data_IF_422884969916
#
_entry.id   IF_422884969916
#
_cell.length_a   1.000
_cell.length_b   1.000
_cell.length_c   1.000
_cell.angle_alpha   90.00
_cell.angle_beta   90.00
_cell.angle_gamma   90.00
#
_symmetry.space_group_name_H-M   'P 1'
#
loop_
_entity.id
_entity.type
_entity.pdbx_description
1 polymer ?
#
# COMPACT_ATOMS: atom_id res chain seq x y z
N UNK A 1 -2.03 96.90 -16.04
CA UNK A 1 -2.88 96.09 -16.96
C UNK A 1 -1.85 94.92 -17.39
N UNK A 2 -2.43 93.93 -16.59
CA UNK A 2 -1.83 92.37 -16.79
C UNK A 2 -2.72 92.04 -18.19
N UNK A 3 -2.04 91.11 -18.40
CA UNK A 3 -2.78 89.40 -18.78
C UNK A 3 -1.86 88.32 -18.18
N UNK A 4 -1.88 87.26 -17.33
CA UNK A 4 -2.88 86.33 -17.45
C UNK A 4 -2.42 84.76 -18.30
N UNK A 5 -1.75 84.28 -17.73
CA UNK A 5 -0.99 82.99 -17.75
C UNK A 5 -2.51 81.70 -16.94
N UNK A 6 -2.79 81.07 -17.98
CA UNK A 6 -3.70 79.55 -17.72
C UNK A 6 -2.67 78.80 -17.72
N UNK A 7 -3.06 78.34 -16.22
CA UNK A 7 -2.24 77.40 -15.72
C UNK A 7 -3.49 75.64 -16.23
N UNK A 8 -3.34 74.93 -17.30
CA UNK A 8 -4.09 73.65 -17.35
C UNK A 8 -4.27 72.94 -15.97
N UNK A 9 -4.80 72.28 -15.10
CA UNK A 9 -4.66 71.52 -13.83
C UNK A 9 -4.62 70.19 -14.53
N UNK A 10 -4.30 69.19 -14.37
CA UNK A 10 -4.75 67.71 -14.97
C UNK A 10 -5.09 66.79 -13.59
N UNK A 11 -6.32 67.06 -13.24
CA UNK A 11 -6.96 65.78 -12.32
C UNK A 11 -6.37 64.73 -13.05
N UNK A 12 -5.22 63.67 -11.75
CA UNK A 12 -5.20 62.80 -11.33
C UNK A 12 -5.98 61.92 -10.74
N UNK A 13 -7.41 61.12 -11.70
CA UNK A 13 -8.24 60.57 -10.42
C UNK A 13 -7.29 59.63 -9.51
N UNK A 14 -7.07 59.58 -8.24
CA UNK A 14 -6.42 58.16 -7.83
C UNK A 14 -7.62 57.70 -7.04
N UNK A 15 -7.46 56.15 -8.42
CA UNK A 15 -8.71 55.13 -7.96
C UNK A 15 -7.58 54.48 -6.81
N UNK A 16 -7.90 54.36 -5.43
CA UNK A 16 -7.64 53.70 -4.40
C UNK A 16 -8.49 52.72 -4.24
N UNK A 17 -7.77 51.65 -4.81
CA UNK A 17 -8.40 49.67 -4.60
C UNK A 17 -8.03 49.31 -3.55
N UNK A 18 -8.91 49.33 -3.00
CA UNK A 18 -9.25 48.49 -1.56
C UNK A 18 -9.12 47.11 -2.35
N UNK A 19 -7.80 46.79 -1.58
CA UNK A 19 -7.26 45.58 -1.08
C UNK A 19 -8.02 44.68 -0.36
N UNK A 20 -8.80 43.72 -0.69
CA UNK A 20 -9.58 43.09 0.71
C UNK A 20 -8.75 41.90 0.32
N UNK A 21 -7.61 41.92 1.73
CA UNK A 21 -7.00 40.84 1.83
C UNK A 21 -8.07 39.77 2.66
N UNK A 22 -8.82 39.46 1.61
CA UNK A 22 -9.13 37.98 2.25
C UNK A 22 -8.09 37.11 3.07
N UNK A 23 -8.76 36.76 4.19
CA UNK A 23 -7.79 36.02 5.10
C UNK A 23 -7.71 34.57 4.26
N UNK A 24 -6.47 33.98 3.81
CA UNK A 24 -5.99 32.82 3.35
C UNK A 24 -6.95 31.91 4.89
N UNK A 25 -7.62 30.95 4.68
CA UNK A 25 -7.71 29.75 5.62
C UNK A 25 -6.28 29.50 5.96
N UNK A 26 -5.71 29.55 7.39
CA UNK A 26 -4.47 29.30 7.80
C UNK A 26 -4.47 27.99 7.91
N UNK A 27 -4.49 26.79 6.47
CA UNK A 27 -4.33 25.24 6.49
C UNK A 27 -3.15 25.23 7.62
N UNK A 28 -3.53 24.95 8.32
CA UNK A 28 -2.48 24.17 9.72
C UNK A 28 -3.42 23.72 11.16
N UNK A 29 -4.21 23.37 10.60
CA UNK A 29 -5.02 22.29 11.36
C UNK A 29 -4.15 21.58 11.35
N UNK A 30 -3.43 21.33 12.81
CA UNK A 30 -3.02 20.32 14.11
C UNK A 30 -3.30 18.87 13.07
N UNK A 31 -2.74 18.19 11.74
CA UNK A 31 -3.44 17.05 11.26
C UNK A 31 -2.53 16.15 12.08
N UNK A 32 -3.39 15.65 12.95
CA UNK A 32 -2.57 14.27 14.16
C UNK A 32 -3.16 12.91 13.34
N UNK A 33 -2.60 11.86 13.95
CA UNK A 33 -2.65 10.94 13.69
C UNK A 33 -3.78 10.25 14.68
N UNK A 34 -4.99 9.78 14.45
CA UNK A 34 -5.88 8.79 15.39
C UNK A 34 -6.04 7.52 14.62
N UNK A 35 -6.61 6.67 15.75
CA UNK A 35 -7.07 5.29 14.86
C UNK A 35 -8.53 5.09 15.66
N UNK A 36 -9.52 4.38 15.17
CA UNK A 36 -10.79 4.41 15.18
C UNK A 36 -10.39 2.32 15.32
N UNK A 37 -11.40 1.50 16.14
CA UNK A 37 -11.64 0.42 15.49
C UNK A 37 -13.10 0.67 15.41
N UNK A 38 -13.36 -0.51 14.35
CA UNK A 38 -14.59 -0.74 14.35
C UNK A 38 -15.45 -1.44 15.61
N UNK A 39 -17.07 -1.49 15.69
CA UNK A 39 -17.74 -1.89 16.65
C UNK A 39 -17.23 -3.50 17.62
N UNK A 40 -17.58 -4.43 16.56
CA UNK A 40 -16.62 -5.34 17.10
C UNK A 40 -14.91 -5.10 16.66
N UNK A 41 -14.11 -5.21 17.20
CA UNK A 41 -12.34 -5.38 16.45
C UNK A 41 -12.71 -6.63 15.33
N UNK A 42 -12.90 -6.04 14.07
CA UNK A 42 -12.24 -6.64 12.88
C UNK A 42 -12.06 -5.61 11.70
N UNK A 43 -11.49 -4.68 12.32
CA UNK A 43 -10.84 -3.41 11.41
C UNK A 43 -10.08 -2.66 12.31
N UNK A 44 -9.23 -1.90 11.80
CA UNK A 44 -8.47 -0.87 12.32
C UNK A 44 -8.31 0.46 11.00
N UNK A 45 -9.14 1.56 11.29
CA UNK A 45 -8.91 2.47 10.76
C UNK A 45 -7.62 3.91 11.52
N UNK A 46 -7.07 4.04 10.62
CA UNK A 46 -5.90 5.36 10.85
C UNK A 46 -6.36 6.26 9.95
N UNK A 47 -7.13 7.39 10.55
CA UNK A 47 -6.65 8.78 10.13
C UNK A 47 -5.82 10.06 10.25
N UNK A 48 -5.56 10.79 9.49
CA UNK A 48 -4.84 11.52 9.18
C UNK A 48 -5.50 12.99 8.99
N UNK A 49 -5.81 14.12 10.06
CA UNK A 49 -6.95 14.96 10.03
C UNK A 49 -8.13 14.25 10.32
N UNK A 50 -8.83 14.46 8.88
CA UNK A 50 -10.44 14.09 8.91
C UNK A 50 -10.25 12.92 8.04
N UNK A 51 -9.17 12.26 7.18
CA UNK A 51 -9.41 11.75 5.72
C UNK A 51 -8.64 10.68 6.75
N UNK A 52 -9.73 8.97 6.44
CA UNK A 52 -9.10 8.01 6.23
C UNK A 52 -7.89 7.54 5.28
N UNK A 53 -7.24 7.23 5.84
CA UNK A 53 -5.52 7.12 5.13
C UNK A 53 -5.21 5.71 4.88
N UNK A 54 -5.67 4.82 6.31
CA UNK A 54 -5.46 3.38 6.29
C UNK A 54 -6.71 2.80 6.86
N UNK A 55 -7.46 1.81 6.02
CA UNK A 55 -7.86 0.81 7.24
C UNK A 55 -7.85 -0.93 6.95
N UNK A 56 -7.30 -1.65 7.86
CA UNK A 56 -6.70 -3.04 7.85
C UNK A 56 -7.79 -3.45 8.72
N UNK A 57 -8.15 -4.61 7.69
CA UNK A 57 -9.15 -5.78 8.03
C UNK A 57 -9.20 -7.09 7.95
N UNK A 58 -9.97 -7.34 9.26
CA UNK A 58 -9.25 -8.63 9.81
C UNK A 58 -10.28 -9.28 10.40
N UNK A 59 -11.49 -9.64 9.18
CA UNK A 59 -12.74 -10.49 9.94
C UNK A 59 -12.48 -11.55 10.33
N UNK A 60 -13.58 -12.16 11.37
CA UNK A 60 -12.70 -13.70 11.78
C UNK A 60 -13.33 -14.97 10.80
N UNK A 61 -14.09 -14.71 10.11
CA UNK A 61 -14.73 -15.18 8.99
C UNK A 61 -13.92 -15.32 7.64
N UNK A 62 -13.38 -14.38 7.20
CA UNK A 62 -12.57 -13.97 5.99
C UNK A 62 -11.26 -14.81 6.15
N UNK A 63 -10.79 -15.58 4.80
CA UNK A 63 -9.76 -16.39 4.12
C UNK A 63 -8.75 -15.42 4.65
N UNK A 64 -8.24 -14.54 4.58
CA UNK A 64 -6.95 -13.38 4.39
C UNK A 64 -7.58 -12.18 5.36
N UNK A 65 -6.52 -11.34 6.52
CA UNK A 65 -6.83 -9.95 6.46
C UNK A 65 -5.60 -9.16 5.25
N UNK A 66 -6.01 -8.13 4.99
CA UNK A 66 -5.71 -7.34 3.92
C UNK A 66 -6.08 -5.44 4.36
N UNK A 67 -5.22 -4.95 3.46
CA UNK A 67 -5.51 -3.62 3.57
C UNK A 67 -6.80 -3.17 2.72
N UNK A 68 -7.77 -2.66 2.82
CA UNK A 68 -9.24 -2.43 2.58
C UNK A 68 -8.88 -0.84 1.99
N UNK A 69 -8.44 0.19 2.76
CA UNK A 69 -8.38 1.21 2.27
C UNK A 69 -6.48 1.77 2.40
N UNK A 70 -6.35 2.11 1.53
CA UNK A 70 -4.85 3.42 1.42
C UNK A 70 -5.17 4.16 0.61
N UNK A 71 -5.24 5.29 1.35
CA UNK A 71 -5.57 6.39 0.33
C UNK A 71 -4.37 7.95 0.26
N UNK A 72 -4.56 8.85 -0.52
CA UNK A 72 -3.47 10.00 -0.30
C UNK A 72 -4.01 10.58 1.04
N UNK A 73 -2.78 11.82 1.47
CA UNK A 73 -3.08 12.65 2.49
C UNK A 73 -4.49 13.31 2.11
N UNK A 74 -5.14 13.67 1.40
CA UNK A 74 -6.71 14.22 1.74
C UNK A 74 -7.59 13.13 1.38
N UNK A 75 -7.48 11.73 1.57
CA UNK A 75 -8.33 10.72 1.90
C UNK A 75 -8.77 10.04 0.39
N UNK A 76 -8.00 10.20 -0.95
CA UNK A 76 -8.47 9.72 -1.98
C UNK A 76 -8.00 7.87 -1.62
N UNK A 77 -8.77 7.10 -1.71
CA UNK A 77 -8.39 5.82 -2.13
C UNK A 77 -8.40 5.21 -3.38
N UNK A 78 -7.61 4.48 -3.68
CA UNK A 78 -7.04 3.89 -4.62
C UNK A 78 -7.27 2.25 -4.47
N UNK A 79 -7.67 1.50 -3.69
CA UNK A 79 -7.73 0.15 -3.52
C UNK A 79 -9.67 -0.36 -3.72
N UNK A 80 -9.62 -1.15 -4.29
CA UNK A 80 -10.80 -1.71 -4.24
C UNK A 80 -10.95 -3.30 -3.89
N UNK A 81 -12.02 -3.57 -2.71
CA UNK A 81 -12.73 -4.76 -2.07
C UNK A 81 -13.55 -5.50 -3.00
N UNK A 82 -13.11 -6.96 -2.86
CA UNK A 82 -14.12 -7.78 -3.45
C UNK A 82 -14.76 -7.42 -4.55
N UNK A 83 -14.30 -7.05 -5.36
CA UNK A 83 -15.31 -6.62 -6.65
C UNK A 83 -15.78 -8.12 -7.07
N UNK A 84 -17.28 -8.03 -7.95
CA UNK A 84 -18.14 -8.89 -7.70
C UNK A 84 -17.61 -9.92 -9.11
N UNK A 85 -16.64 -9.89 -9.98
CA UNK A 85 -16.34 -10.35 -10.76
C UNK A 85 -14.84 -11.28 -10.63
N UNK A 86 -14.10 -10.96 -9.29
CA UNK A 86 -13.49 -11.47 -8.79
C UNK A 86 -13.03 -11.39 -7.35
N UNK A 87 -14.15 -11.68 -6.66
CA UNK A 87 -14.51 -11.45 -4.55
C UNK A 87 -13.31 -11.73 -4.32
N UNK A 88 -12.28 -12.44 -4.80
CA UNK A 88 -10.88 -13.14 -3.81
C UNK A 88 -10.26 -11.97 -3.90
N UNK A 89 -10.04 -10.44 -4.65
CA UNK A 89 -8.88 -9.59 -4.41
C UNK A 89 -9.48 -8.34 -3.90
N UNK A 90 -8.72 -8.53 -2.80
CA UNK A 90 -8.84 -7.70 -1.83
C UNK A 90 -7.66 -6.26 -1.76
N UNK A 91 -8.22 -4.79 -1.80
CA UNK A 91 -7.21 -3.94 -1.65
C UNK A 91 -5.59 -4.38 -1.94
N UNK A 92 -5.26 -4.45 -0.82
CA UNK A 92 -4.15 -4.48 -0.79
C UNK A 92 -3.66 -6.03 0.21
N UNK A 93 -3.26 -6.91 -0.48
CA UNK A 93 -3.10 -8.25 0.10
C UNK A 93 -1.70 -9.20 -0.04
N UNK A 94 -1.75 -10.32 0.72
CA UNK A 94 -0.69 -11.28 0.63
C UNK A 94 -0.46 -12.50 0.40
N UNK A 95 -0.28 -13.39 -0.74
CA UNK A 95 -0.85 -14.65 -1.21
C UNK A 95 0.24 -15.36 -2.00
N UNK A 96 0.17 -16.61 -1.68
CA UNK A 96 0.88 -17.39 -2.14
C UNK A 96 0.19 -19.03 -1.74
N UNK A 97 0.80 -20.31 -2.91
CA UNK A 97 0.70 -21.44 -2.41
C UNK A 97 1.88 -22.42 -1.24
N UNK A 98 1.07 -22.89 -0.15
CA UNK A 98 1.56 -24.10 0.72
C UNK A 98 1.53 -24.95 0.75
N UNK A 99 2.80 -26.09 0.26
CA UNK A 99 2.01 -27.45 -0.07
C UNK A 99 1.07 -28.05 -0.73
N UNK A 100 0.82 -26.95 -1.69
CA UNK A 100 -0.28 -27.23 -2.28
C UNK A 100 -1.66 -26.72 -2.47
N UNK A 101 -1.57 -25.82 -0.90
CA UNK A 101 -2.63 -25.19 -0.82
C UNK A 101 -2.59 -23.65 -1.16
N UNK A 102 -4.12 -23.50 -1.61
CA UNK A 102 -4.09 -22.12 -2.53
C UNK A 102 -4.72 -21.20 -1.32
N UNK A 103 -3.72 -19.96 -1.25
CA UNK A 103 -4.20 -18.92 -0.11
C UNK A 103 -4.57 -17.60 -0.94
N UNK A 104 -4.64 -17.66 -2.35
CA UNK A 104 -4.95 -16.48 -3.49
C UNK A 104 -7.00 -16.64 -3.24
N UNK A 105 -6.98 -18.07 -3.67
CA UNK A 105 -8.71 -18.09 -3.97
C UNK A 105 -9.42 -18.00 -2.76
N UNK A 106 -10.72 -18.06 -2.91
CA UNK A 106 -11.32 -17.73 -1.64
C UNK A 106 -12.41 -18.75 -2.41
N UNK A 107 -12.14 -20.25 -2.55
CA UNK A 107 -13.16 -21.22 -2.62
C UNK A 107 -13.00 -22.19 -1.61
N UNK A 108 -13.77 -23.57 -1.33
CA UNK A 108 -13.80 -24.48 -1.01
C UNK A 108 -12.49 -25.28 -1.35
N UNK A 109 -11.79 -25.27 -0.17
CA UNK A 109 -10.70 -25.91 0.18
C UNK A 109 -9.66 -25.64 0.03
N UNK A 110 -9.86 -23.43 -0.23
CA UNK A 110 -8.73 -22.63 -0.02
C UNK A 110 -8.25 -22.65 1.28
N UNK A 111 -6.78 -22.53 1.52
CA UNK A 111 -5.94 -22.12 2.69
C UNK A 111 -6.16 -20.63 3.01
N UNK A 112 -6.41 -20.57 4.82
CA UNK A 112 -6.92 -19.56 5.41
C UNK A 112 -5.66 -18.45 6.10
N UNK A 113 -5.68 -16.89 6.14
CA UNK A 113 -4.85 -16.74 7.21
C UNK A 113 -5.22 -15.80 8.37
N UNK A 114 -5.72 -17.14 9.29
CA UNK A 114 -6.46 -17.13 10.26
C UNK A 114 -5.57 -15.75 11.71
N UNK A 115 -6.25 -14.59 11.69
CA UNK A 115 -5.67 -13.89 12.89
C UNK A 115 -5.89 -14.70 14.14
N UNK A 116 -5.20 -14.73 14.96
CA UNK A 116 -4.69 -15.15 16.23
C UNK A 116 -4.67 -14.15 17.40
N UNK A 117 -3.49 -13.13 16.78
CA UNK A 117 -3.61 -11.96 17.94
C UNK A 117 -3.39 -11.05 16.97
N UNK A 118 -4.12 -9.66 17.66
CA UNK A 118 -4.59 -8.18 17.16
C UNK A 118 -3.82 -7.28 17.98
N UNK A 119 -3.19 -6.82 17.81
CA UNK A 119 -2.77 -5.37 19.29
C UNK A 119 -3.64 -4.46 18.31
N UNK A 120 -4.16 -3.28 19.02
CA UNK A 120 -4.35 -2.04 18.86
C UNK A 120 -3.42 -1.38 18.34
N UNK A 121 -3.13 -0.35 17.22
CA UNK A 121 -1.95 0.42 16.96
C UNK A 121 -1.61 1.32 17.30
N UNK A 122 -0.07 0.80 17.78
CA UNK A 122 0.87 1.74 18.24
C UNK A 122 1.03 3.53 17.84
N UNK A 123 0.32 4.08 18.31
CA UNK A 123 1.20 5.60 17.41
C UNK A 123 1.88 6.49 17.99
N UNK A 124 2.90 6.97 17.55
CA UNK A 124 4.47 7.48 17.63
C UNK A 124 5.07 8.66 16.64
N UNK A 125 6.03 8.36 16.77
CA UNK A 125 7.15 9.27 15.64
C UNK A 125 8.14 8.20 15.00
N UNK A 126 8.35 8.93 14.00
CA UNK A 126 9.03 7.82 13.10
C UNK A 126 10.08 9.17 13.39
N UNK A 127 12.04 8.63 12.49
CA UNK A 127 13.61 9.13 12.72
C UNK A 127 12.73 10.90 12.51
N UNK A 128 12.31 10.73 11.36
CA UNK A 128 12.49 12.49 11.16
C UNK A 128 11.26 13.32 11.64
N UNK A 129 10.40 12.67 12.66
CA UNK A 129 9.36 13.20 13.51
C UNK A 129 8.08 13.33 12.72
N UNK A 130 8.30 12.50 11.73
CA UNK A 130 7.16 12.33 11.01
C UNK A 130 5.67 11.28 11.95
N UNK A 131 4.73 12.04 12.33
CA UNK A 131 3.87 10.98 12.80
C UNK A 131 3.84 9.44 12.14
N UNK A 132 3.67 8.67 12.91
CA UNK A 132 3.35 6.97 12.62
C UNK A 132 2.62 5.88 13.31
N UNK A 133 1.73 5.07 12.70
CA UNK A 133 0.91 4.12 12.97
C UNK A 133 1.42 2.67 12.64
N UNK A 134 1.77 1.90 13.97
CA UNK A 134 1.96 0.82 13.71
C UNK A 134 1.06 -0.20 14.50
N UNK A 135 1.56 -1.60 12.91
CA UNK A 135 -0.16 -2.19 13.45
C UNK A 135 0.57 -3.61 13.38
N UNK A 136 0.37 -4.49 14.76
CA UNK A 136 1.07 -6.01 14.77
C UNK A 136 -0.15 -7.07 14.51
N UNK A 137 0.43 -8.20 13.89
CA UNK A 137 -0.93 -9.44 14.17
C UNK A 137 -0.15 -10.40 13.65
N UNK A 138 -0.24 -11.63 14.81
CA UNK A 138 -0.08 -12.44 14.37
C UNK A 138 -1.16 -13.73 13.54
N UNK A 139 -0.58 -14.28 12.46
CA UNK A 139 -1.27 -15.27 11.49
C UNK A 139 -1.35 -16.45 11.80
N UNK A 140 -1.92 -17.32 12.03
CA UNK A 140 -1.75 -18.75 11.80
C UNK A 140 -2.45 -19.16 10.25
N UNK A 141 -1.22 -19.64 9.47
CA UNK A 141 -1.44 -19.99 8.28
C UNK A 141 -2.49 -21.84 7.67
N UNK A 142 -3.58 -22.02 7.65
CA UNK A 142 -4.09 -23.27 7.72
C UNK A 142 -4.77 -23.90 6.68
N UNK A 143 -4.89 -24.93 6.81
CA UNK A 143 -5.73 -25.57 5.91
C UNK A 143 -7.37 -25.11 6.16
N UNK A 144 -7.68 -24.87 5.35
CA UNK A 144 -9.43 -25.16 5.51
C UNK A 144 -10.33 -25.88 6.18
N UNK A 145 -10.14 -27.06 6.37
CA UNK A 145 -10.50 -27.95 7.51
C UNK A 145 -10.28 -27.77 8.96
N UNK A 146 -9.26 -26.90 8.88
CA UNK A 146 -8.84 -26.64 10.14
C UNK A 146 -9.22 -24.86 11.11
N UNK A 147 -9.51 -24.22 10.09
CA UNK A 147 -10.01 -22.74 10.17
C UNK A 147 -10.66 -22.88 11.75
N UNK A 148 -11.41 -23.73 12.00
CA UNK A 148 -12.31 -23.62 13.35
C UNK A 148 -11.54 -24.24 14.72
N UNK A 149 -10.16 -24.79 14.45
CA UNK A 149 -9.65 -25.04 15.49
C UNK A 149 -9.15 -24.71 16.57
N UNK A 150 -9.32 -24.68 17.49
CA UNK A 150 -8.54 -23.76 18.94
C UNK A 150 -7.03 -22.91 17.92
N UNK A 151 -6.36 -21.92 18.32
CA UNK A 151 -5.38 -20.98 18.06
C UNK A 151 -4.21 -22.11 18.52
N UNK A 152 -3.75 -22.90 17.81
CA UNK A 152 -2.40 -23.23 18.31
C UNK A 152 -1.44 -23.25 16.65
N UNK A 153 -0.41 -22.83 17.09
CA UNK A 153 0.94 -23.39 16.27
C UNK A 153 0.98 -24.39 15.50
N UNK A 154 0.42 -25.64 16.19
CA UNK A 154 0.76 -27.25 15.69
C UNK A 154 0.10 -27.49 14.64
N UNK A 155 -1.32 -26.59 14.28
CA UNK A 155 -1.88 -26.62 13.46
C UNK A 155 -1.51 -25.63 12.13
N UNK A 156 -0.69 -25.10 12.54
CA UNK A 156 -0.32 -23.92 11.55
C UNK A 156 0.56 -24.38 10.34
N UNK A 157 0.40 -24.60 9.08
CA UNK A 157 1.56 -24.66 7.92
C UNK A 157 2.86 -23.39 8.11
N UNK A 158 2.70 -22.55 9.08
CA UNK A 158 2.74 -21.04 8.69
C UNK A 158 2.54 -20.57 10.20
N UNK A 159 3.36 -19.72 10.61
CA UNK A 159 3.10 -19.08 11.62
C UNK A 159 3.70 -17.65 10.50
N UNK A 160 2.92 -16.24 10.90
CA UNK A 160 3.04 -14.71 10.37
C UNK A 160 3.39 -14.25 11.22
N UNK A 161 4.38 -13.63 11.63
CA UNK A 161 4.40 -12.42 12.24
C UNK A 161 4.40 -10.66 11.43
N UNK A 162 3.23 -10.00 10.93
CA UNK A 162 3.06 -9.19 10.04
C UNK A 162 3.07 -7.85 11.02
N UNK A 163 3.68 -7.07 10.28
CA UNK A 163 3.69 -5.50 11.17
C UNK A 163 4.06 -4.38 10.00
N UNK A 164 2.61 -3.71 10.06
CA UNK A 164 2.18 -2.79 9.16
C UNK A 164 2.52 -1.43 9.76
N UNK A 165 3.48 -0.46 8.92
CA UNK A 165 3.95 1.28 9.66
C UNK A 165 3.55 1.66 8.49
N UNK A 166 2.78 2.62 8.80
CA UNK A 166 2.24 3.77 7.65
C UNK A 166 2.80 4.65 8.87
N UNK A 167 3.27 6.38 7.34
CA UNK A 167 3.69 7.36 7.78
C UNK A 167 3.16 8.56 7.13
N UNK A 168 1.92 8.99 7.14
CA UNK A 168 2.24 10.14 6.24
C UNK A 168 3.25 11.34 6.80
N UNK A 169 3.71 11.51 5.76
CA UNK A 169 4.60 12.47 5.29
C UNK A 169 4.36 13.73 4.21
N UNK A 170 3.46 15.29 4.84
CA UNK A 170 2.83 16.18 3.98
C UNK A 170 4.35 16.81 3.37
N UNK A 171 5.41 16.79 4.19
CA UNK A 171 5.97 17.94 3.32
C UNK A 171 6.12 17.11 1.79
N UNK A 172 6.56 15.77 1.80
CA UNK A 172 6.37 14.97 0.62
C UNK A 172 5.63 14.90 -0.36
N UNK A 173 4.30 15.01 0.47
CA UNK A 173 3.09 15.12 -0.10
C UNK A 173 2.76 13.50 -0.64
N UNK A 174 3.51 12.53 0.29
CA UNK A 174 3.36 10.85 0.26
C UNK A 174 2.59 10.26 1.86
N UNK A 175 1.81 9.02 1.54
CA UNK A 175 1.80 7.93 2.72
C UNK A 175 2.52 7.04 2.39
N UNK A 176 3.25 6.48 2.70
CA UNK A 176 4.08 5.77 3.00
C UNK A 176 3.89 4.23 4.26
N UNK A 177 3.11 3.14 3.12
CA UNK A 177 2.99 1.47 4.28
C UNK A 177 4.15 0.83 4.25
N UNK A 178 4.89 0.70 5.33
CA UNK A 178 6.08 -0.38 4.89
C UNK A 178 4.90 -1.56 5.84
N UNK A 179 4.78 -2.72 4.94
CA UNK A 179 4.66 -4.25 5.24
C UNK A 179 6.02 -5.14 5.25
N UNK A 180 5.74 -5.35 6.78
CA UNK A 180 6.58 -6.78 7.25
C UNK A 180 5.92 -7.30 7.57
N UNK A 181 6.61 -8.90 6.90
CA UNK A 181 5.55 -10.27 7.79
C UNK A 181 7.17 -11.20 7.58
N UNK A 182 7.28 -12.03 8.73
CA UNK A 182 8.13 -12.63 9.49
C UNK A 182 7.56 -13.84 9.27
N UNK A 183 7.98 -15.07 8.29
CA UNK A 183 6.98 -16.56 8.35
C UNK A 183 8.56 -17.35 9.17
N UNK A 184 7.66 -18.45 10.21
CA UNK A 184 8.23 -19.64 10.23
C UNK A 184 7.31 -20.77 9.98
N UNK A 185 8.28 -21.73 9.61
CA UNK A 185 7.43 -23.09 9.78
C UNK A 185 6.42 -23.75 10.70
N UNK A 186 5.46 -24.05 10.46
CA UNK A 186 4.33 -24.28 11.73
C UNK A 186 4.14 -25.65 12.11
N UNK A 187 4.28 -26.03 13.28
CA UNK A 187 4.26 -27.72 14.06
C UNK A 187 3.33 -28.30 13.02
N UNK A 188 2.43 -28.29 11.88
CA UNK A 188 1.64 -29.09 10.98
C UNK A 188 2.79 -29.86 10.15
N UNK A 189 3.46 -29.28 9.83
CA UNK A 189 4.51 -29.92 8.67
C UNK A 189 6.32 -29.49 9.38
N UNK A 190 6.71 -30.55 8.77
CA UNK A 190 8.59 -30.73 9.03
C UNK A 190 9.46 -30.03 7.72
N UNK A 191 8.41 -29.96 6.73
CA UNK A 191 9.03 -29.02 5.64
C UNK A 191 7.67 -28.38 4.86
N UNK A 192 7.72 -27.43 4.67
CA UNK A 192 6.73 -26.63 3.56
C UNK A 192 7.26 -26.32 2.41
N UNK A 193 6.70 -26.48 1.28
CA UNK A 193 6.99 -26.14 -0.71
C UNK A 193 6.01 -24.36 -0.42
N UNK A 194 6.62 -23.50 -0.66
CA UNK A 194 5.83 -22.46 -1.25
C UNK A 194 6.07 -22.66 -2.64
N UNK A 195 4.81 -22.14 -3.17
CA UNK A 195 4.88 -22.00 -4.76
C UNK A 195 3.50 -20.70 -5.03
N UNK A 196 3.49 -20.32 -6.35
CA UNK A 196 2.43 -20.11 -6.85
C UNK A 196 2.24 -19.66 -8.24
N UNK A 197 1.56 -18.87 -8.64
CA UNK A 197 1.53 -18.45 -9.77
C UNK A 197 2.38 -16.85 -9.98
N UNK A 198 2.24 -16.76 -11.08
CA UNK A 198 3.16 -15.23 -11.68
C UNK A 198 2.88 -14.08 -10.48
N UNK A 199 1.15 -14.11 -10.58
CA UNK A 199 0.78 -12.68 -9.47
C UNK A 199 0.58 -13.14 -8.14
N UNK A 200 1.23 -14.19 -7.70
CA UNK A 200 0.89 -14.65 -6.59
C UNK A 200 2.24 -13.58 -5.19
N UNK A 201 1.85 -12.71 -4.80
CA UNK A 201 2.73 -12.14 -3.80
C UNK A 201 1.94 -10.61 -3.18
N UNK A 202 2.22 -9.56 -3.01
CA UNK A 202 1.95 -8.62 -2.46
C UNK A 202 1.07 -7.89 -3.62
N UNK A 203 -0.17 -8.28 -3.36
CA UNK A 203 -0.84 -7.57 -4.71
C UNK A 203 -2.03 -6.42 -4.84
N UNK A 204 -2.27 -5.64 -5.09
CA UNK A 204 -2.92 -4.04 -5.30
C UNK A 204 -3.52 -4.47 -6.51
N UNK A 205 -5.41 -4.44 -6.05
CA UNK A 205 -6.43 -4.32 -6.89
C UNK A 205 -6.94 -2.56 -6.66
N UNK A 206 -7.02 -2.15 -8.15
CA UNK A 206 -7.75 -0.83 -7.97
C UNK A 206 -9.11 -0.60 -8.39
N UNK A 207 -9.69 0.47 -7.72
CA UNK A 207 -10.91 1.33 -7.96
C UNK A 207 -10.85 1.35 -9.42
N UNK A 208 -12.19 0.99 -9.99
CA UNK A 208 -12.69 0.51 -11.06
C UNK A 208 -12.54 1.60 -12.43
N UNK A 209 -12.66 2.62 -11.76
CA UNK A 209 -13.36 4.18 -11.96
C UNK A 209 -11.71 4.38 -12.58
N UNK A 210 -10.03 3.71 -11.58
CA UNK A 210 -8.63 3.88 -12.41
C UNK A 210 -8.50 3.31 -13.27
N UNK A 211 -8.70 1.95 -13.64
CA UNK A 211 -8.26 1.40 -14.89
C UNK A 211 -8.14 1.70 -15.98
N UNK A 212 -9.31 3.08 -16.76
CA UNK A 212 -8.89 3.11 -17.76
C UNK A 212 -7.66 4.04 -17.79
N UNK A 213 -7.44 4.66 -16.77
CA UNK A 213 -6.44 6.16 -16.86
C UNK A 213 -5.28 5.67 -16.46
N UNK A 214 -4.82 4.15 -15.54
CA UNK A 214 -3.61 3.54 -15.32
C UNK A 214 -2.61 3.58 -16.34
N UNK A 215 -1.25 3.70 -15.48
CA UNK A 215 -0.19 3.85 -16.28
C UNK A 215 0.92 3.01 -15.47
N UNK A 216 1.10 2.14 -16.01
CA UNK A 216 1.88 1.12 -15.42
C UNK A 216 3.59 1.61 -15.67
N UNK A 217 5.04 1.77 -14.75
CA UNK A 217 6.01 2.53 -15.33
C UNK A 217 7.05 1.64 -13.50
N UNK A 218 8.37 1.27 -14.02
CA UNK A 218 8.59 0.11 -13.38
C UNK A 218 10.30 1.37 -13.26
N UNK A 219 11.16 0.52 -12.76
CA UNK A 219 12.36 0.32 -12.79
C UNK A 219 13.29 0.37 -14.17
N UNK A 220 14.03 0.98 -15.28
CA UNK A 220 13.92 0.90 -16.41
C UNK A 220 13.18 1.75 -17.44
N UNK A 221 12.13 1.73 -16.86
CA UNK A 221 11.33 2.16 -17.93
C UNK A 221 9.65 2.01 -18.06
N UNK A 222 8.89 1.88 -19.25
CA UNK A 222 7.36 1.24 -18.74
C UNK A 222 7.21 -0.10 -19.30
N UNK A 223 6.26 -1.00 -18.64
CA UNK A 223 6.00 -2.13 -19.58
C UNK A 223 5.50 -2.30 -20.96
N UNK A 224 4.93 -3.44 -21.08
CA UNK A 224 4.72 -3.78 -22.66
C UNK A 224 3.25 -4.18 -22.30
N UNK A 225 2.43 -3.55 -21.98
CA UNK A 225 1.11 -4.23 -21.70
C UNK A 225 0.07 -3.90 -22.78
N UNK A 226 0.51 -3.85 -23.99
CA UNK A 226 -0.18 -3.98 -25.13
C UNK A 226 -1.04 -4.35 -25.78
N UNK A 227 -2.42 -4.24 -26.06
CA UNK A 227 -3.22 -5.42 -26.53
C UNK A 227 -3.02 -6.47 -25.75
N UNK A 228 -3.07 -6.12 -23.96
CA UNK A 228 -3.81 -6.84 -22.83
C UNK A 228 -2.80 -8.07 -22.65
N UNK A 229 -1.77 -8.04 -22.68
CA UNK A 229 -0.13 -8.23 -23.03
C UNK A 229 -0.24 -7.79 -20.75
N UNK A 230 0.35 -8.84 -20.05
CA UNK A 230 1.11 -9.14 -19.10
C UNK A 230 2.18 -9.07 -19.03
N UNK A 231 2.97 -8.68 -18.33
CA UNK A 231 4.58 -8.33 -18.18
C UNK A 231 4.75 -8.66 -16.49
N UNK A 232 6.14 -9.95 -16.14
CA UNK A 232 6.74 -10.20 -15.44
C UNK A 232 8.17 -9.80 -15.47
N UNK A 233 8.61 -9.11 -14.50
CA UNK A 233 9.74 -8.47 -14.81
C UNK A 233 10.58 -7.75 -13.33
N UNK A 234 11.90 -8.37 -12.95
CA UNK A 234 12.40 -8.09 -11.88
C UNK A 234 13.09 -6.92 -11.92
N UNK A 235 12.77 -6.14 -10.57
CA UNK A 235 12.72 -4.60 -10.77
C UNK A 235 12.62 -4.27 -8.81
N UNK A 236 13.76 -3.63 -8.58
CA UNK A 236 14.20 -3.14 -6.88
C UNK A 236 12.64 -2.36 -6.63
N UNK A 237 11.49 -1.67 -8.05
CA UNK A 237 10.49 -1.28 -7.69
C UNK A 237 9.42 -1.23 -8.78
N UNK A 238 8.35 -0.85 -8.58
CA UNK A 238 7.39 -1.06 -9.83
C UNK A 238 6.08 0.13 -8.90
N UNK A 239 5.27 0.80 -10.28
CA UNK A 239 4.02 1.58 -9.87
C UNK A 239 3.22 2.17 -10.80
N UNK A 240 2.05 2.36 -10.52
CA UNK A 240 1.07 3.11 -11.49
C UNK A 240 0.89 4.12 -10.77
N UNK A 241 0.66 5.19 -12.37
CA UNK A 241 -0.12 6.36 -12.20
C UNK A 241 -1.15 6.24 -12.53
N UNK A 242 -2.25 6.82 -12.33
CA UNK A 242 -3.43 7.37 -12.33
C UNK A 242 -3.70 9.13 -12.84
N UNK A 243 -3.47 9.24 -14.25
CA UNK A 243 -3.59 10.65 -14.48
C UNK A 243 -5.22 10.83 -14.79
N UNK A 244 -5.72 11.89 -13.60
CA UNK A 244 -6.89 12.36 -13.28
C UNK A 244 -7.14 13.24 -14.17
N UNK A 245 -7.87 14.67 -14.67
CA UNK A 245 -7.64 16.03 -14.41
C UNK A 245 -7.60 16.30 -13.01
N UNK A 246 -6.76 17.23 -12.55
CA UNK A 246 -7.08 18.15 -11.49
C UNK A 246 -6.36 16.90 -9.75
N UNK A 247 -6.62 15.42 -10.44
CA UNK A 247 -6.18 14.96 -9.02
C UNK A 247 -5.48 13.75 -9.59
N UNK A 248 -4.60 14.27 -10.03
CA UNK A 248 -2.96 12.82 -10.21
C UNK A 248 -2.77 12.24 -9.24
N UNK A 249 -2.46 10.92 -8.87
CA UNK A 249 -2.46 9.77 -7.83
C UNK A 249 -1.24 8.93 -8.61
N UNK A 250 -0.49 8.82 -7.89
CA UNK A 250 0.59 7.59 -7.68
C UNK A 250 0.62 6.92 -6.94
N UNK A 251 1.06 5.38 -7.05
CA UNK A 251 1.30 4.46 -5.90
C UNK A 251 2.42 3.28 -6.68
N UNK A 252 3.75 3.29 -5.75
CA UNK A 252 4.74 2.50 -5.85
C UNK A 252 4.68 1.65 -4.99
N UNK A 253 5.57 0.72 -5.37
CA UNK A 253 5.59 -0.89 -4.47
C UNK A 253 7.70 -0.76 -4.64
N UNK A 254 8.22 -0.85 -3.76
CA UNK A 254 9.50 -1.12 -3.29
C UNK A 254 9.87 -2.50 -2.62
N UNK A 255 10.70 -3.58 -3.66
CA UNK A 255 11.19 -4.62 -2.40
C UNK A 255 12.87 -4.30 -1.78
N UNK A 256 12.56 -4.54 -0.74
CA UNK A 256 13.90 -4.61 0.40
C UNK A 256 14.68 -5.84 -0.32
N UNK A 257 15.99 -5.05 -0.61
CA UNK A 257 17.16 -6.30 -0.87
C UNK A 257 16.81 -7.88 -0.55
N UNK A 258 17.02 -7.66 1.26
CA UNK A 258 16.76 -8.51 2.33
C UNK A 258 15.38 -9.69 1.71
N UNK A 259 14.87 -9.14 1.22
CA UNK A 259 13.61 -10.60 0.27
C UNK A 259 14.50 -11.56 -0.24
N UNK A 260 13.10 -12.54 0.70
CA UNK A 260 13.78 -13.90 -0.39
C UNK A 260 14.69 -13.70 -1.95
N UNK A 261 15.67 -14.11 -2.70
CA UNK A 261 16.10 -13.75 -4.04
C UNK A 261 16.31 -12.13 -4.40
N UNK A 262 16.26 -11.11 -3.30
CA UNK A 262 16.91 -10.09 -3.31
C UNK A 262 15.33 -9.33 -4.33
N UNK A 263 15.66 -8.69 -5.29
CA UNK A 263 14.56 -7.85 -6.00
C UNK A 263 13.14 -9.01 -6.62
N UNK A 264 12.12 -8.24 -6.14
CA UNK A 264 10.98 -9.04 -6.05
C UNK A 264 10.44 -8.83 -8.16
N UNK A 265 9.85 -9.91 -8.24
CA UNK A 265 9.20 -9.62 -9.86
C UNK A 265 7.72 -9.36 -9.78
N UNK A 266 7.92 -8.54 -10.28
CA UNK A 266 6.65 -7.50 -10.45
C UNK A 266 6.04 -8.18 -11.50
N UNK A 267 4.23 -8.73 -11.15
CA UNK A 267 3.28 -8.84 -12.34
C UNK A 267 2.63 -7.63 -12.54
N UNK A 268 2.39 -6.87 -13.86
CA UNK A 268 1.99 -6.13 -14.01
C UNK A 268 0.55 -6.12 -15.45
N UNK A 269 -0.23 -6.00 -14.92
CA UNK A 269 -1.87 -5.85 -16.18
C UNK A 269 -2.48 -4.39 -15.94
N UNK A 270 -3.04 -4.50 -17.09
CA UNK A 270 -3.92 -3.04 -17.71
C UNK A 270 -5.25 -3.63 -17.81
N UNK A 271 -5.23 -4.55 -18.11
CA UNK A 271 -6.84 -5.29 -18.75
C UNK A 271 -6.96 -6.53 -18.46
N UNK A 272 -8.44 -7.18 -18.10
CA UNK A 272 -9.33 -6.38 -18.18
C UNK A 272 -9.01 -5.50 -17.04
N UNK A 273 -8.37 -5.14 -16.47
CA UNK A 273 -8.31 -3.75 -15.49
C UNK A 273 -6.77 -3.71 -14.95
N UNK A 274 -6.68 -2.83 -14.47
CA UNK A 274 -5.06 -2.50 -13.56
C UNK A 274 -4.76 -3.58 -12.05
N UNK A 275 -4.10 -4.04 -12.51
CA UNK A 275 -3.32 -4.73 -11.21
C UNK A 275 -1.44 -5.14 -11.27
N UNK A 276 -1.14 -4.80 -9.99
CA UNK A 276 0.06 -4.66 -9.53
C UNK A 276 0.59 -6.07 -8.54
N UNK A 277 1.50 -6.93 -8.38
CA UNK A 277 2.08 -7.64 -7.48
C UNK A 277 3.30 -7.76 -7.50
N UNK A 278 3.96 -7.57 -6.23
CA UNK A 278 5.09 -7.74 -5.81
C UNK A 278 5.34 -9.53 -5.70
N UNK A 279 6.30 -10.70 -6.61
CA UNK A 279 6.47 -11.74 -5.77
C UNK A 279 7.68 -12.25 -5.94
N UNK A 280 7.56 -13.26 -4.86
CA UNK A 280 8.87 -14.14 -5.18
C UNK A 280 9.57 -14.98 -6.12
N UNK A 281 8.66 -14.67 -7.72
CA UNK A 281 8.60 -15.86 -8.75
C UNK A 281 8.53 -17.23 -8.41
N UNK A 282 7.90 -17.50 -7.72
CA UNK A 282 7.60 -18.96 -7.09
C UNK A 282 6.81 -19.98 -8.04
N UNK A 283 6.43 -19.05 -9.11
CA UNK A 283 5.96 -20.04 -10.01
C UNK A 283 7.13 -20.71 -11.66
N UNK A 284 8.67 -19.73 -10.97
CA UNK A 284 9.50 -20.69 -11.69
C UNK A 284 10.39 -21.57 -10.47
N UNK A 285 10.51 -20.85 -9.42
CA UNK A 285 11.35 -21.48 -8.68
C UNK A 285 10.64 -21.54 -7.20
N UNK A 286 10.34 -22.97 -6.86
CA UNK A 286 9.42 -23.25 -5.47
C UNK A 286 10.44 -22.64 -4.34
N UNK A 287 9.96 -22.24 -3.13
CA UNK A 287 10.92 -21.72 -2.03
C UNK A 287 10.79 -23.36 -0.99
N UNK A 288 11.73 -24.26 -0.65
CA UNK A 288 11.27 -25.19 0.71
C UNK A 288 11.91 -24.59 1.61
N UNK A 289 11.40 -24.84 2.66
CA UNK A 289 11.69 -24.57 4.47
C UNK A 289 11.30 -25.42 5.30
N UNK A 290 12.08 -25.81 5.96
CA UNK A 290 12.42 -27.20 6.82
C UNK A 290 11.77 -26.15 8.08
N UNK A 291 11.98 -27.24 9.18
CA UNK A 291 10.78 -26.96 10.34
C UNK A 291 12.28 -25.93 10.95
N UNK A 292 11.63 -24.46 11.82
CA UNK A 292 12.41 -23.57 12.44
C UNK A 292 12.74 -22.75 11.64
N UNK A 293 13.11 -23.38 10.23
CA UNK A 293 13.24 -22.29 9.10
C UNK A 293 12.65 -20.66 8.96
N UNK A 294 13.36 -19.43 9.10
CA UNK A 294 12.39 -18.12 8.75
C UNK A 294 12.76 -17.45 7.19
N UNK A 295 11.58 -17.10 6.81
CA UNK A 295 11.83 -16.32 5.85
C UNK A 295 11.70 -14.56 6.27
N UNK A 296 11.62 -13.85 5.75
CA UNK A 296 10.88 -12.35 5.74
C UNK A 296 10.78 -11.45 4.36
N UNK A 297 9.90 -11.05 4.42
CA UNK A 297 9.38 -10.30 3.17
C UNK A 297 9.31 -8.69 3.72
N UNK A 298 9.74 -7.87 2.88
CA UNK A 298 10.04 -6.71 3.23
C UNK A 298 9.70 -5.24 2.03
N UNK A 299 8.61 -5.03 2.34
CA UNK A 299 8.13 -3.83 1.19
C UNK A 299 7.82 -2.53 1.23
N UNK A 300 8.05 -1.86 1.31
CA UNK A 300 7.35 -0.38 1.02
C UNK A 300 6.12 0.04 -0.05
N UNK A 301 4.98 0.63 0.69
CA UNK A 301 4.13 1.08 -0.65
C UNK A 301 3.71 2.74 -0.52
N UNK A 302 4.15 3.09 -1.46
CA UNK A 302 4.18 4.74 -0.99
C UNK A 302 2.62 4.91 -2.22
N UNK A 303 2.12 6.25 -1.89
CA UNK A 303 1.11 6.34 -2.22
C UNK A 303 0.98 8.13 -2.23
N UNK A 304 1.06 9.01 -3.27
CA UNK A 304 1.11 10.23 -3.55
C UNK A 304 -0.30 11.27 -4.65
N UNK A 305 -0.45 12.29 -3.76
CA UNK A 305 -1.44 13.01 -4.64
C UNK A 305 -0.97 14.16 -5.43
N UNK A 306 0.21 13.57 -6.20
CA UNK A 306 0.72 13.74 -7.26
C UNK A 306 1.89 13.23 -8.46
N UNK A 307 1.79 12.90 -9.76
CA UNK A 307 2.67 12.62 -10.59
C UNK A 307 4.17 12.60 -10.08
N UNK A 308 4.50 11.28 -9.52
CA UNK A 308 5.81 10.84 -9.34
C UNK A 308 6.21 10.33 -10.77
N UNK A 309 7.73 10.84 -11.15
CA UNK A 309 8.22 10.74 -12.23
C UNK A 309 9.06 9.10 -12.00
N UNK A 310 9.35 8.38 -12.47
CA UNK A 310 10.14 7.30 -12.55
C UNK A 310 12.06 7.09 -11.66
N UNK A 311 12.28 8.83 -12.16
CA UNK A 311 13.74 9.16 -10.95
C UNK A 311 12.92 9.86 -9.80
N UNK A 312 11.98 10.29 -9.42
CA UNK A 312 11.33 10.20 -8.09
C UNK A 312 11.29 9.15 -7.07
N UNK A 313 10.58 8.33 -7.81
CA UNK A 313 10.07 6.95 -7.48
C UNK A 313 11.56 6.28 -7.12
N UNK A 314 12.26 6.35 -8.07
CA UNK A 314 13.78 5.64 -7.74
C UNK A 314 14.47 6.09 -6.18
N UNK A 315 14.53 7.40 -6.46
CA UNK A 315 15.53 8.02 -5.30
C UNK A 315 14.76 8.06 -4.27
N UNK A 316 13.22 8.08 -4.17
CA UNK A 316 13.06 7.35 -2.71
C UNK A 316 13.17 6.03 -2.01
N UNK A 317 13.16 5.41 -3.44
CA UNK A 317 13.07 3.44 -3.27
C UNK A 317 14.43 3.02 -2.72
N UNK A 318 15.67 3.97 -3.24
CA UNK A 318 16.79 3.57 -2.98
C UNK A 318 17.20 4.57 -1.63
N UNK A 319 16.85 5.46 -1.13
CA UNK A 319 16.88 5.98 0.11
C UNK A 319 16.35 4.87 1.44
N UNK A 320 15.12 4.37 0.73
CA UNK A 320 14.23 3.09 1.66
C UNK A 320 15.57 1.98 1.62
N UNK A 321 15.70 1.62 0.39
CA UNK A 321 16.40 0.09 0.63
C UNK A 321 17.77 0.30 1.43
N UNK A 322 18.61 1.75 1.49
CA UNK A 322 19.84 1.93 1.78
C UNK A 322 19.89 1.86 3.30
N UNK A 323 18.69 2.84 4.33
CA UNK A 323 18.27 2.99 5.58
C UNK A 323 17.97 1.88 6.37
N UNK A 324 18.87 1.81 7.60
CA UNK A 324 18.81 0.79 8.65
C UNK A 324 17.63 0.74 8.99
N UNK A 325 17.48 -0.71 9.03
CA UNK A 325 15.95 -1.44 9.40
C UNK A 325 15.64 -0.54 10.59
N UNK A 326 14.53 0.21 10.24
CA UNK A 326 13.78 0.91 11.95
C UNK A 326 13.52 -0.12 13.13
N UNK A 327 13.92 0.11 14.34
CA UNK A 327 13.86 -0.76 15.46
C UNK A 327 12.39 -1.11 15.61
#
# INVERSE_FOLDING_TARGET
>A
MKPDTRCRSILLTALTGVLILMPWPASGADRRLSVEASTEVTAWTVRYGPHVILEYAFPRMAHKPYVRVLATLDGENLLRDAPSDHLHHHGLMYAIGVNGLNFWEEVSGSGIQKPVATAPPELGTGPHGQPRARLRQTLHWLASSEAFLPDDARHALLVEERTLTLVPDPARGEVALHWRSEFVVGGRAETVTLTGSSYFGLGLRFAADLDPVARHFRAGGSPDLAGGRQEVGVHPWSGVSFVRPGQPVTVAVVGHPANPRGDPAFFAMASPFAYLSATLGLEREPLLLSAGERFRLDYLVLVSAGPWSPEAVGARAQRWREAPPSP
#
